data_IF_734112678798
#
_entry.id   IF_734112678798
#
_cell.length_a   1.000
_cell.length_b   1.000
_cell.length_c   1.000
_cell.angle_alpha   90.00
_cell.angle_beta   90.00
_cell.angle_gamma   90.00
#
_symmetry.space_group_name_H-M   'P 1'
#
loop_
_entity.id
_entity.type
_entity.pdbx_description
1 polymer ?
#
# COMPACT_ATOMS: atom_id res chain seq x y z
N UNK A 1 -19.92 8.46 8.16
CA UNK A 1 -18.42 8.56 7.83
C UNK A 1 -18.14 7.17 7.23
N UNK A 2 -17.72 7.16 6.33
CA UNK A 2 -17.10 5.88 5.58
C UNK A 2 -16.33 4.57 6.73
N UNK A 3 -16.37 3.84 6.53
CA UNK A 3 -15.32 2.67 7.82
C UNK A 3 -14.40 2.56 6.99
N UNK A 4 -13.75 2.35 5.58
CA UNK A 4 -12.42 2.56 4.83
C UNK A 4 -12.34 3.93 3.88
N UNK A 5 -11.45 4.56 4.01
CA UNK A 5 -10.95 5.32 2.94
C UNK A 5 -9.73 4.71 1.99
N UNK A 6 -10.50 4.70 0.57
CA UNK A 6 -9.65 3.83 -0.62
C UNK A 6 -8.71 5.20 -1.40
N UNK A 7 -7.09 5.15 -1.07
CA UNK A 7 -6.48 6.18 -2.10
C UNK A 7 -6.20 5.79 -3.29
N UNK A 8 -6.59 6.56 -4.17
CA UNK A 8 -5.76 6.08 -5.58
C UNK A 8 -4.45 7.44 -5.75
N UNK A 9 -3.63 7.01 -6.00
CA UNK A 9 -2.48 7.61 -6.41
C UNK A 9 -1.98 7.26 -7.71
N UNK A 10 -1.73 8.30 -8.80
CA UNK A 10 -1.57 8.19 -10.33
C UNK A 10 -0.85 8.81 -10.68
N UNK A 11 0.44 8.57 -11.40
CA UNK A 11 1.16 9.02 -12.64
C UNK A 11 1.42 8.53 -13.92
N UNK A 12 1.07 8.92 -15.02
CA UNK A 12 1.48 8.02 -15.94
C UNK A 12 0.79 6.50 -15.72
N UNK A 13 -0.28 6.34 -15.54
CA UNK A 13 -0.60 4.76 -15.36
C UNK A 13 -1.83 4.79 -15.77
N UNK A 14 -2.84 5.45 -16.65
CA UNK A 14 -3.36 5.06 -17.75
C UNK A 14 -4.03 3.89 -18.59
N UNK A 15 -2.90 3.24 -18.70
CA UNK A 15 -3.38 1.78 -19.31
C UNK A 15 -4.08 0.72 -18.02
N UNK A 16 -3.69 1.23 -16.77
CA UNK A 16 -4.05 0.21 -15.81
C UNK A 16 -5.00 0.84 -14.75
N UNK A 17 -5.58 1.93 -14.88
CA UNK A 17 -6.58 2.92 -14.30
C UNK A 17 -7.97 1.87 -14.10
N UNK A 18 -8.19 1.54 -15.80
CA UNK A 18 -9.36 0.94 -15.50
C UNK A 18 -9.38 -0.59 -15.13
N UNK A 19 -8.43 -1.48 -14.92
CA UNK A 19 -8.39 -2.51 -13.90
C UNK A 19 -8.30 -2.15 -12.06
N UNK A 20 -7.45 -1.26 -11.93
CA UNK A 20 -7.73 -0.84 -10.70
C UNK A 20 -8.88 -0.34 -10.75
N UNK A 21 -9.70 0.88 -10.75
CA UNK A 21 -11.18 0.98 -10.74
C UNK A 21 -11.80 0.01 -10.65
N UNK A 22 -12.01 -0.84 -11.59
CA UNK A 22 -12.95 -1.89 -11.23
C UNK A 22 -12.74 -2.77 -10.29
N UNK A 23 -11.47 -3.35 -9.86
CA UNK A 23 -11.22 -3.88 -8.85
C UNK A 23 -11.12 -3.29 -7.31
N UNK A 24 -11.80 -2.05 -7.40
CA UNK A 24 -12.10 -1.48 -5.90
C UNK A 24 -13.79 -1.18 -6.32
N UNK A 25 -14.24 -0.94 -7.09
CA UNK A 25 -16.04 -0.81 -6.99
C UNK A 25 -16.56 -2.03 -6.89
N UNK A 26 -16.05 -2.96 -7.55
CA UNK A 26 -16.49 -4.63 -7.36
C UNK A 26 -16.15 -5.43 -6.04
N UNK A 27 -15.34 -4.25 -5.02
CA UNK A 27 -15.33 -4.87 -4.05
C UNK A 27 -16.91 -5.31 -3.03
N UNK A 28 -16.82 -6.49 -2.35
CA UNK A 28 -17.71 -7.22 -1.68
C UNK A 28 -17.90 -6.14 -0.43
N UNK A 29 -17.08 -5.64 0.00
CA UNK A 29 -17.08 -4.25 1.14
C UNK A 29 -17.45 -3.38 0.38
N UNK A 30 -18.74 -2.73 1.27
CA UNK A 30 -19.46 -1.47 0.13
C UNK A 30 -19.36 -0.20 1.08
N UNK A 31 -18.82 0.19 2.10
CA UNK A 31 -18.80 0.93 3.27
C UNK A 31 -17.66 1.53 3.41
N UNK A 32 -17.04 2.30 1.99
CA UNK A 32 -15.77 3.17 1.39
C UNK A 32 -16.15 3.78 1.00
N UNK A 33 -15.34 5.21 0.70
CA UNK A 33 -14.75 6.15 0.00
C UNK A 33 -13.52 5.60 -1.00
N UNK A 34 -13.49 7.02 -1.74
CA UNK A 34 -12.35 6.62 -2.78
C UNK A 34 -11.93 7.97 -2.94
N UNK A 35 -10.64 8.12 -2.93
CA UNK A 35 -9.91 9.34 -3.19
C UNK A 35 -8.93 9.23 -3.88
N UNK A 36 -9.01 9.50 -5.32
CA UNK A 36 -8.63 9.64 -6.72
C UNK A 36 -7.40 11.11 -6.96
N UNK A 37 -6.38 10.28 -6.89
CA UNK A 37 -5.26 11.54 -7.51
C UNK A 37 -4.34 11.21 -8.43
N UNK A 38 -4.09 12.39 -9.27
CA UNK A 38 -2.96 12.56 -9.95
C UNK A 38 -2.40 13.30 -9.92
N UNK A 39 -0.91 13.11 -10.14
CA UNK A 39 0.20 13.47 -10.04
C UNK A 39 0.77 14.61 -11.12
N UNK A 40 -0.22 15.41 -11.75
CA UNK A 40 0.35 15.66 -13.23
C UNK A 40 0.66 15.13 -14.28
N UNK A 41 -0.22 13.71 -14.32
CA UNK A 41 -0.13 13.13 -15.80
C UNK A 41 0.20 13.41 -17.06
N UNK A 42 1.40 12.64 -18.02
CA UNK A 42 1.03 13.86 -19.49
C UNK A 42 0.39 12.44 -20.32
N UNK A 43 0.33 11.44 -19.76
CA UNK A 43 -0.97 10.86 -20.58
C UNK A 43 -2.35 11.48 -20.64
N UNK A 44 -3.38 10.17 -20.97
CA UNK A 44 -4.71 10.63 -20.85
C UNK A 44 -5.24 10.28 -19.28
N UNK A 45 -4.51 9.83 -18.34
CA UNK A 45 -4.64 9.75 -16.84
C UNK A 45 -6.05 10.58 -16.57
N UNK A 46 -5.55 11.64 -16.36
CA UNK A 46 -6.42 12.92 -15.87
C UNK A 46 -7.75 12.62 -16.31
N UNK A 47 -8.12 12.48 -17.49
CA UNK A 47 -8.96 13.15 -18.60
C UNK A 47 -9.69 11.35 -18.02
N UNK A 48 -9.43 10.71 -18.17
CA UNK A 48 -9.81 8.91 -17.50
C UNK A 48 -10.71 9.18 -16.22
N UNK A 49 -9.67 9.55 -15.22
CA UNK A 49 -10.07 9.72 -14.01
C UNK A 49 -11.29 10.98 -14.05
N UNK A 50 -11.57 12.06 -14.54
CA UNK A 50 -12.35 12.73 -14.34
C UNK A 50 -13.79 12.34 -14.54
N UNK A 51 -14.28 11.37 -15.17
CA UNK A 51 -15.24 10.73 -16.01
C UNK A 51 -15.86 10.20 -13.81
N UNK A 52 -15.10 9.85 -13.14
CA UNK A 52 -15.43 9.34 -11.99
C UNK A 52 -15.51 10.45 -10.97
N UNK A 53 -15.83 11.78 -11.39
CA UNK A 53 -16.02 12.59 -10.68
C UNK A 53 -17.21 12.98 -9.71
N UNK A 54 -18.55 12.27 -10.66
CA UNK A 54 -19.25 12.36 -9.99
C UNK A 54 -19.71 10.76 -9.50
N UNK A 55 -18.86 10.33 -9.36
CA UNK A 55 -19.37 8.58 -8.95
C UNK A 55 -19.57 8.53 -7.30
N UNK A 56 -20.84 7.83 -6.88
CA UNK A 56 -21.39 8.31 -5.47
C UNK A 56 -20.11 7.45 -4.48
N UNK A 57 -19.25 6.85 -4.58
CA UNK A 57 -17.88 6.65 -3.99
C UNK A 57 -16.84 7.29 -3.96
N UNK A 58 -16.27 7.86 -4.98
CA UNK A 58 -15.88 9.16 -4.85
C UNK A 58 -15.88 10.19 -4.21
N UNK A 59 -15.12 10.35 -3.34
CA UNK A 59 -15.20 11.68 -2.03
C UNK A 59 -14.19 12.92 -3.19
N UNK A 60 -13.05 12.81 -3.25
CA UNK A 60 -12.02 13.44 -3.68
C UNK A 60 -11.78 13.02 -5.31
N UNK A 61 -11.22 13.98 -6.11
CA UNK A 61 -10.50 13.87 -7.37
C UNK A 61 -9.67 14.88 -7.50
N UNK A 62 -8.45 14.76 -7.29
CA UNK A 62 -7.41 15.85 -7.50
C UNK A 62 -6.46 15.47 -8.47
N UNK A 63 -6.28 16.73 -9.24
CA UNK A 63 -5.64 16.90 -9.99
C UNK A 63 -4.37 17.67 -10.01
N UNK A 64 -2.91 17.58 -10.03
CA UNK A 64 -2.08 18.37 -9.59
C UNK A 64 -1.73 19.17 -10.60
N UNK A 65 -1.27 20.63 -10.45
CA UNK A 65 -0.71 21.21 -11.73
C UNK A 65 0.71 20.74 -12.36
N UNK A 66 1.56 20.79 -10.81
CA UNK A 66 2.89 20.09 -11.29
C UNK A 66 3.12 18.62 -10.80
N UNK A 67 4.22 17.80 -10.93
CA UNK A 67 4.28 16.32 -10.43
C UNK A 67 5.15 16.77 -9.36
N UNK A 68 4.49 16.22 -8.30
CA UNK A 68 5.58 15.92 -7.22
C UNK A 68 7.00 15.07 -7.28
N UNK A 69 7.19 14.11 -8.16
CA UNK A 69 8.41 13.73 -8.41
C UNK A 69 8.57 12.61 -7.12
N UNK A 70 7.81 12.67 -6.55
CA UNK A 70 7.55 11.68 -4.91
C UNK A 70 6.40 10.92 -4.65
N UNK A 71 6.24 9.56 -4.75
CA UNK A 71 4.88 8.56 -4.47
C UNK A 71 4.09 8.96 -2.91
N UNK A 72 5.08 9.21 -2.15
CA UNK A 72 4.89 9.10 -0.86
C UNK A 72 4.37 10.58 -0.46
N UNK A 73 4.79 11.47 -1.30
CA UNK A 73 4.03 12.88 -1.01
C UNK A 73 2.49 12.97 -1.62
N UNK A 74 2.15 12.36 -2.36
CA UNK A 74 1.05 11.67 -3.32
C UNK A 74 -0.18 11.02 -1.93
N UNK A 75 0.84 10.04 -1.32
CA UNK A 75 0.28 9.06 -0.29
C UNK A 75 -0.31 10.61 0.42
N UNK A 76 0.39 11.50 1.28
CA UNK A 76 0.18 12.16 2.19
C UNK A 76 -1.04 13.11 2.06
N UNK A 77 -0.66 13.56 0.54
CA UNK A 77 -2.39 14.66 0.11
C UNK A 77 -3.43 13.56 0.50
N UNK A 78 -3.22 12.31 -0.50
CA UNK A 78 -4.32 11.50 -0.04
C UNK A 78 -5.08 11.55 1.31
N UNK A 79 -3.70 11.07 2.35
CA UNK A 79 -4.10 10.71 3.69
C UNK A 79 -4.87 11.35 4.70
N UNK A 80 -4.35 12.73 4.37
CA UNK A 80 -5.14 14.30 4.29
C UNK A 80 -6.43 14.53 4.42
N UNK A 81 -7.16 13.76 3.36
CA UNK A 81 -8.61 13.80 2.92
C UNK A 81 -9.23 12.78 3.58
N UNK A 82 -8.48 11.65 3.90
CA UNK A 82 -9.21 10.61 4.59
C UNK A 82 -10.09 10.67 5.42
N UNK A 83 -11.32 9.79 5.70
CA UNK A 83 -12.56 9.93 6.48
C UNK A 83 -12.74 8.91 7.21
N UNK A 84 -12.63 7.73 6.73
CA UNK A 84 -12.64 6.59 7.44
C UNK A 84 -11.69 5.71 8.72
N UNK A 85 -11.95 5.10 9.38
CA UNK A 85 -11.22 4.33 10.72
C UNK A 85 -10.20 3.66 9.61
N UNK A 86 -10.06 2.84 8.59
CA UNK A 86 -8.90 2.81 8.12
C UNK A 86 -8.55 3.01 6.78
N UNK A 87 -7.34 2.42 5.95
CA UNK A 87 -7.28 3.33 4.91
C UNK A 87 -6.33 2.27 4.18
N UNK A 88 -6.55 2.41 2.84
CA UNK A 88 -5.98 1.21 1.83
C UNK A 88 -5.23 2.61 1.19
N UNK A 89 -4.44 2.47 0.73
CA UNK A 89 -3.55 2.66 -0.26
C UNK A 89 -3.34 1.73 -1.30
N UNK A 90 -4.05 2.19 -2.47
CA UNK A 90 -4.32 1.43 -3.80
C UNK A 90 -3.22 1.66 -4.97
N UNK A 91 -2.56 1.36 -5.49
CA UNK A 91 -1.68 1.40 -6.41
C UNK A 91 -2.29 1.48 -8.06
N UNK A 92 -2.25 2.75 -8.62
CA UNK A 92 -2.82 2.91 -9.84
C UNK A 92 -2.24 1.70 -10.92
N UNK A 93 -1.42 1.11 -10.52
CA UNK A 93 -0.75 -0.36 -11.74
C UNK A 93 -1.02 -1.61 -11.28
N UNK A 94 -1.04 -1.76 -9.85
CA UNK A 94 -2.06 -3.25 -8.96
C UNK A 94 -3.32 -3.41 -9.64
N UNK A 95 -4.31 -4.24 -9.06
CA UNK A 95 -5.62 -4.93 -9.09
C UNK A 95 -5.41 -6.10 -8.23
N UNK A 96 -6.57 -6.07 -7.22
CA UNK A 96 -6.69 -7.31 -6.45
C UNK A 96 -8.45 -8.03 -6.72
N UNK A 97 -8.10 -8.95 -5.71
CA UNK A 97 -9.74 -9.98 -5.84
C UNK A 97 -10.91 -8.60 -5.06
N UNK A 98 -12.48 -9.45 -5.12
CA UNK A 98 -13.10 -8.64 -4.71
C UNK A 98 -13.30 -8.51 -3.14
N UNK A 99 -12.61 -9.36 -2.45
CA UNK A 99 -12.97 -10.02 -1.12
C UNK A 99 -11.86 -9.00 0.18
N UNK A 100 -10.77 -8.72 -0.74
CA UNK A 100 -9.72 -7.65 -0.27
C UNK A 100 -10.03 -7.03 1.22
N UNK A 101 -10.77 -6.11 0.90
CA UNK A 101 -11.63 -5.43 1.96
C UNK A 101 -11.88 -5.76 3.18
N UNK A 102 -13.31 -7.03 2.58
CA UNK A 102 -14.17 -7.09 3.39
C UNK A 102 -13.28 -8.49 4.70
N UNK A 103 -11.97 -9.23 3.85
CA UNK A 103 -11.01 -9.81 4.36
C UNK A 103 -9.90 -9.01 5.55
N UNK A 104 -9.67 -7.57 5.31
CA UNK A 104 -8.70 -6.83 5.87
C UNK A 104 -9.59 -6.14 7.21
N UNK A 105 -10.98 -5.93 7.22
CA UNK A 105 -11.69 -5.20 8.05
C UNK A 105 -12.03 -6.08 8.87
N UNK A 106 -12.57 -7.43 8.43
CA UNK A 106 -12.64 -8.24 9.85
C UNK A 106 -11.44 -8.38 10.49
N UNK A 107 -10.34 -8.69 9.89
CA UNK A 107 -9.46 -8.91 10.69
C UNK A 107 -9.13 -8.07 12.04
N UNK A 108 -9.25 -6.45 11.00
CA UNK A 108 -8.87 -5.31 12.19
C UNK A 108 -10.18 -5.40 13.18
N UNK A 109 -11.18 -4.87 13.04
CA UNK A 109 -12.22 -4.82 13.73
C UNK A 109 -12.19 -6.48 14.80
N UNK A 110 -11.95 -7.63 14.35
CA UNK A 110 -11.81 -8.39 15.55
C UNK A 110 -10.27 -8.32 16.54
N UNK A 111 -9.43 -7.68 15.78
CA UNK A 111 -8.24 -7.08 16.71
C UNK A 111 -7.84 -5.50 16.65
N UNK A 112 -8.28 -5.38 17.84
CA UNK A 112 -7.92 -3.40 17.96
C UNK A 112 -6.58 -3.10 18.47
N UNK A 113 -5.59 -4.47 18.75
CA UNK A 113 -4.32 -4.15 19.04
C UNK A 113 -3.67 -3.82 17.59
N UNK A 114 -3.81 -4.52 16.74
CA UNK A 114 -3.53 -4.13 15.17
C UNK A 114 -3.56 -2.63 14.76
N UNK A 115 -1.91 -2.42 14.35
CA UNK A 115 -1.53 -1.31 13.52
C UNK A 115 -2.28 -1.42 12.10
N UNK A 116 -1.97 -2.55 11.11
CA UNK A 116 -2.49 -2.94 9.86
C UNK A 116 -2.37 -4.71 9.88
N UNK A 117 -2.89 -4.82 8.80
CA UNK A 117 -3.47 -6.22 8.19
C UNK A 117 -2.53 -6.34 6.49
N UNK A 118 -2.08 -7.40 6.16
CA UNK A 118 -1.78 -7.38 4.77
C UNK A 118 -2.08 -8.95 4.39
N UNK A 119 -2.25 -9.35 3.08
CA UNK A 119 -2.19 -9.80 2.63
C UNK A 119 -1.02 -10.91 1.36
N UNK A 120 -0.87 -11.62 0.95
CA UNK A 120 -0.19 -11.78 -0.30
C UNK A 120 -0.12 -11.43 -1.16
N UNK A 121 1.07 -11.68 -1.83
CA UNK A 121 0.16 -10.86 -4.01
C UNK A 121 0.62 -12.07 -4.95
N UNK A 122 -0.12 -12.49 -5.72
CA UNK A 122 0.23 -12.94 -7.12
C UNK A 122 1.31 -11.90 -8.15
N UNK A 123 2.34 -12.29 -8.12
CA UNK A 123 2.83 -11.32 -9.23
C UNK A 123 2.67 -11.50 -10.09
N UNK A 124 2.06 -10.36 -11.40
CA UNK A 124 1.72 -10.60 -13.21
C UNK A 124 2.77 -9.49 -13.46
N UNK A 125 3.40 -9.82 -14.64
CA UNK A 125 3.49 -8.59 -15.87
C UNK A 125 3.16 -7.68 -16.23
N UNK A 126 3.33 -6.66 -17.51
CA UNK A 126 2.76 -5.66 -17.90
C UNK A 126 1.46 -5.85 -18.12
N UNK A 127 0.85 -7.13 -18.74
CA UNK A 127 -0.20 -7.42 -19.38
C UNK A 127 -1.42 -7.95 -18.74
N UNK A 128 -0.58 -8.18 -17.17
CA UNK A 128 -1.25 -9.09 -16.07
C UNK A 128 -1.38 -10.70 -16.26
N UNK A 129 -0.52 -11.07 -17.06
CA UNK A 129 0.15 -13.01 -16.93
C UNK A 129 0.84 -13.12 -15.65
N UNK A 130 0.34 -14.33 -14.75
CA UNK A 130 1.68 -14.65 -13.50
C UNK A 130 2.66 -15.05 -14.04
N UNK A 131 3.72 -14.21 -13.33
CA UNK A 131 4.64 -14.61 -13.20
C UNK A 131 4.95 -15.44 -12.17
N UNK A 132 5.84 -16.75 -12.16
CA UNK A 132 6.73 -17.80 -11.40
C UNK A 132 7.33 -16.93 -10.28
N UNK A 133 6.91 -15.53 -9.53
CA UNK A 133 7.89 -15.44 -8.21
C UNK A 133 7.07 -15.56 -7.47
N UNK A 134 7.43 -15.54 -6.15
CA UNK A 134 6.67 -15.35 -4.91
C UNK A 134 7.60 -14.25 -3.78
N UNK A 135 7.12 -13.46 -3.36
CA UNK A 135 7.67 -12.64 -2.08
C UNK A 135 6.96 -12.93 -0.76
N UNK A 136 6.14 -13.88 -0.71
CA UNK A 136 5.09 -14.04 0.72
C UNK A 136 6.42 -14.79 1.08
N UNK A 137 6.50 -15.11 1.90
CA UNK A 137 6.99 -15.34 3.56
C UNK A 137 6.64 -16.52 4.01
N UNK A 138 5.88 -16.77 3.76
CA UNK A 138 4.27 -17.84 4.11
C UNK A 138 4.67 -19.22 3.14
N UNK A 139 4.59 -20.35 3.73
CA UNK A 139 4.45 -21.69 2.62
C UNK A 139 3.22 -21.39 1.88
N UNK A 140 3.22 -21.65 0.53
CA UNK A 140 2.39 -21.65 -0.12
C UNK A 140 1.50 -23.32 0.47
N UNK A 141 0.27 -23.49 0.12
CA UNK A 141 0.07 -25.06 0.46
C UNK A 141 -0.56 -25.38 1.60
N UNK A 142 0.51 -24.75 2.75
CA UNK A 142 0.45 -25.57 3.72
C UNK A 142 -0.65 -24.13 4.82
N UNK A 143 -0.26 -23.23 4.76
CA UNK A 143 -0.57 -22.02 5.99
C UNK A 143 -1.53 -20.80 4.92
N UNK A 144 -2.01 -21.41 3.72
CA UNK A 144 -3.44 -20.91 3.23
C UNK A 144 -4.49 -20.33 4.06
N UNK A 145 -5.29 -19.66 3.87
CA UNK A 145 -6.29 -19.32 4.83
C UNK A 145 -6.29 -18.47 6.39
N UNK A 146 -4.83 -18.89 6.67
CA UNK A 146 -4.74 -18.60 7.95
C UNK A 146 -4.61 -17.23 8.35
N UNK A 147 -4.88 -16.62 9.56
CA UNK A 147 -4.63 -15.10 9.72
C UNK A 147 -3.53 -15.28 11.16
N UNK A 148 -2.37 -15.20 10.81
CA UNK A 148 -0.92 -14.78 11.48
C UNK A 148 -0.76 -13.39 12.33
N UNK A 149 -1.06 -13.63 13.94
CA UNK A 149 -0.73 -11.70 14.30
C UNK A 149 0.46 -12.08 14.65
N UNK A 150 1.39 -11.24 14.41
CA UNK A 150 2.87 -10.87 15.23
C UNK A 150 2.62 -9.43 16.28
N UNK A 151 3.14 -9.64 17.06
CA UNK A 151 3.81 -8.55 17.94
C UNK A 151 4.34 -7.75 17.03
N UNK A 152 4.29 -5.92 17.69
CA UNK A 152 5.03 -5.26 17.15
C UNK A 152 6.20 -5.30 16.45
N UNK A 153 7.34 -5.89 17.90
CA UNK A 153 9.18 -6.38 18.16
C UNK A 153 9.20 -7.27 17.32
N UNK A 154 7.94 -8.46 17.50
CA UNK A 154 8.53 -9.79 16.59
C UNK A 154 7.79 -9.36 14.92
N UNK A 155 6.77 -8.66 14.91
CA UNK A 155 7.27 -8.23 12.81
C UNK A 155 8.27 -7.38 12.56
N UNK A 156 8.60 -6.31 13.22
CA UNK A 156 10.03 -5.88 12.87
C UNK A 156 10.95 -6.65 12.88
N UNK A 157 11.47 -7.19 13.71
CA UNK A 157 12.35 -8.33 14.03
C UNK A 157 12.56 -9.10 12.76
N UNK A 158 11.65 -9.76 12.55
CA UNK A 158 11.17 -11.50 11.54
C UNK A 158 11.34 -10.70 10.14
N UNK A 159 10.64 -10.02 9.78
CA UNK A 159 9.95 -9.30 8.66
C UNK A 159 10.17 -7.94 8.04
N UNK A 160 10.57 -7.22 9.01
CA UNK A 160 11.30 -5.99 8.65
C UNK A 160 12.50 -5.00 8.65
N UNK A 161 13.73 -5.84 9.47
CA UNK A 161 14.86 -5.85 9.55
C UNK A 161 15.81 -5.94 8.25
N UNK A 162 15.74 -7.05 7.75
CA UNK A 162 16.47 -7.61 6.62
C UNK A 162 16.09 -6.93 5.18
N UNK A 163 14.48 -6.91 5.14
CA UNK A 163 13.65 -6.43 4.09
C UNK A 163 12.07 -6.28 4.30
N UNK A 164 11.67 -5.56 3.41
CA UNK A 164 10.13 -5.30 3.21
C UNK A 164 9.02 -6.06 3.29
N UNK A 165 8.92 -7.06 3.67
CA UNK A 165 8.15 -7.80 3.96
C UNK A 165 6.06 -6.91 3.45
N UNK A 166 6.03 -6.50 3.76
CA UNK A 166 5.23 -5.63 3.29
C UNK A 166 5.40 -4.58 2.07
N UNK A 167 6.12 -5.37 1.03
CA UNK A 167 6.32 -5.11 -0.42
C UNK A 167 5.70 -3.83 -1.20
N UNK A 168 4.77 -4.28 -0.83
CA UNK A 168 3.57 -3.39 -1.89
C UNK A 168 2.32 -2.64 -0.96
N UNK A 169 1.93 -1.92 -1.52
CA UNK A 169 0.96 -1.07 -0.61
C UNK A 169 0.04 -1.40 -0.84
N UNK A 170 -0.99 -1.79 -2.09
CA UNK A 170 -1.86 -2.45 -2.57
C UNK A 170 -2.46 -3.55 -1.71
N UNK A 171 -1.54 -4.15 -1.13
CA UNK A 171 -1.61 -5.65 0.11
C UNK A 171 -1.98 -5.41 1.11
N UNK A 172 -2.03 -4.12 1.75
CA UNK A 172 -2.74 -3.20 3.01
C UNK A 172 -3.42 -2.37 3.29
N UNK A 173 -4.19 -2.42 4.34
CA UNK A 173 -5.19 -1.83 5.13
C UNK A 173 -4.83 -1.32 6.30
N UNK A 174 -4.92 -0.63 6.77
CA UNK A 174 -4.36 -0.17 8.34
C UNK A 174 -4.92 1.26 8.91
N UNK A 175 -5.40 1.05 9.99
CA UNK A 175 -5.85 1.94 10.70
C UNK A 175 -4.90 3.31 11.06
N UNK A 176 -5.95 3.95 10.83
CA UNK A 176 -6.11 5.82 10.63
C UNK A 176 -5.33 5.95 11.70
N UNK A 177 -5.91 5.48 13.29
CA UNK A 177 -5.43 6.23 14.32
C UNK A 177 -4.02 5.99 15.07
N UNK A 178 -3.59 4.84 14.54
CA UNK A 178 -2.11 4.48 14.39
C UNK A 178 -1.04 5.75 13.31
N UNK A 179 -1.76 5.55 11.57
CA UNK A 179 -0.72 6.70 11.10
C UNK A 179 -0.84 7.77 12.09
N UNK A 180 -1.75 8.19 12.69
CA UNK A 180 -1.99 9.65 12.90
C UNK A 180 -0.88 9.68 14.41
N UNK A 181 -0.24 8.55 14.39
CA UNK A 181 1.20 8.70 15.40
C UNK A 181 2.16 8.48 14.52
N UNK A 182 2.71 8.50 14.04
CA UNK A 182 4.00 8.44 13.13
C UNK A 182 4.19 9.57 12.68
N UNK A 183 5.57 10.36 12.07
CA UNK A 183 6.44 11.28 11.68
C UNK A 183 6.13 11.00 10.29
N UNK A 184 6.14 11.79 9.98
CA UNK A 184 6.19 12.07 8.25
C UNK A 184 7.46 12.70 7.30
N UNK A 185 8.32 11.52 7.95
CA UNK A 185 9.80 11.98 7.24
C UNK A 185 10.09 10.64 6.19
N UNK A 186 9.46 9.63 5.85
CA UNK A 186 9.47 8.72 4.84
C UNK A 186 8.85 9.50 3.35
N UNK A 187 8.26 10.64 3.66
CA UNK A 187 8.16 11.52 2.71
C UNK A 187 9.28 11.98 2.00
N UNK A 188 10.30 12.04 2.82
CA UNK A 188 11.52 12.48 2.81
C UNK A 188 12.36 11.64 1.71
N UNK A 189 11.96 10.56 1.57
CA UNK A 189 12.41 9.16 0.93
C UNK A 189 12.07 9.17 -0.43
N UNK A 190 12.55 8.53 -1.16
CA UNK A 190 12.06 8.55 -2.97
C UNK A 190 12.14 7.40 -3.21
N UNK A 191 12.70 6.22 -2.54
CA UNK A 191 12.72 4.14 -2.72
C UNK A 191 12.48 3.65 -1.88
N UNK A 192 12.78 4.13 -1.00
CA UNK A 192 12.06 3.32 0.81
C UNK A 192 11.47 3.77 1.25
N UNK A 193 10.92 4.63 1.22
CA UNK A 193 9.94 5.59 1.75
C UNK A 193 8.36 4.16 2.40
N UNK A 194 8.07 4.07 1.35
CA UNK A 194 6.94 2.61 1.91
C UNK A 194 7.53 1.66 2.83
N UNK A 195 8.77 1.15 2.83
CA UNK A 195 9.62 0.30 3.85
C UNK A 195 9.10 1.22 5.24
N UNK A 196 9.93 2.27 5.03
CA UNK A 196 10.34 3.04 6.33
C UNK A 196 8.89 4.01 6.65
N UNK A 197 7.97 3.43 6.20
CA UNK A 197 6.29 3.93 6.64
C UNK A 197 5.68 2.68 7.44
N UNK A 198 6.09 1.55 6.64
CA UNK A 198 5.50 0.11 7.76
C UNK A 198 6.40 -0.22 8.67
N UNK A 199 7.61 0.17 8.63
CA UNK A 199 8.13 -0.08 10.00
C UNK A 199 7.63 1.26 11.16
N UNK A 200 7.37 2.30 10.73
CA UNK A 200 7.29 3.14 11.49
C UNK A 200 5.40 2.68 12.00
N UNK A 201 4.91 2.04 10.90
CA UNK A 201 3.53 1.88 11.63
C UNK A 201 3.46 0.77 12.09
N UNK A 202 4.49 -0.67 11.75
CA UNK A 202 4.52 -1.29 12.91
C UNK A 202 4.79 -1.43 14.63
N UNK A 203 5.63 -0.41 14.78
CA UNK A 203 5.87 0.38 15.91
C UNK A 203 4.53 0.68 16.74
N UNK A 204 3.39 0.83 16.35
CA UNK A 204 2.21 1.46 16.64
C UNK A 204 1.11 0.43 17.18
N UNK A 205 1.67 -0.95 16.68
CA UNK A 205 0.76 -1.79 17.30
C UNK A 205 1.25 -3.07 16.66
N UNK A 206 0.31 -4.21 16.86
CA UNK A 206 0.70 -5.65 16.17
C UNK A 206 0.12 -5.41 14.78
N UNK A 207 0.48 -6.64 13.66
CA UNK A 207 0.96 -6.84 12.47
C UNK A 207 -0.34 -8.26 12.21
N UNK A 208 -1.27 -8.45 11.23
CA UNK A 208 -1.80 -9.72 11.30
C UNK A 208 -1.30 -9.51 9.50
N UNK A 209 -0.79 -11.11 9.43
CA UNK A 209 -0.60 -11.43 7.71
C UNK A 209 -1.58 -12.50 7.27
N UNK A 210 -2.43 -11.92 7.01
CA UNK A 210 -3.83 -12.83 6.11
C UNK A 210 -2.59 -13.92 4.93
N UNK A 211 -2.65 -15.17 4.89
CA UNK A 211 -2.17 -16.05 3.82
C UNK A 211 -3.28 -16.36 2.78
N UNK A 212 -3.79 -15.31 2.31
CA UNK A 212 -4.36 -15.58 1.06
C UNK A 212 -3.53 -14.53 0.14
N UNK A 213 -3.58 -14.86 -1.19
CA UNK A 213 -3.55 -13.74 -2.21
C UNK A 213 -4.19 -12.78 -2.88
N UNK A 214 -4.41 -11.80 -2.67
CA UNK A 214 -6.08 -11.32 -2.81
C UNK A 214 -5.44 -10.26 -3.47
N UNK A 215 -3.89 -9.71 -3.69
CA UNK A 215 -3.26 -8.85 -4.62
C UNK A 215 -2.88 -9.20 -5.41
N UNK A 216 -2.93 -8.29 -6.24
CA UNK A 216 -2.05 -8.72 -8.10
C UNK A 216 -0.88 -7.96 -8.17
N UNK A 217 0.06 -8.01 -7.85
CA UNK A 217 1.23 -6.91 -7.86
C UNK A 217 1.69 -7.09 -9.42
N UNK A 218 1.78 -5.47 -10.43
CA UNK A 218 2.18 -5.64 -11.20
C UNK A 218 3.98 -5.00 -11.38
N UNK A 219 4.41 -5.94 -12.05
CA UNK A 219 5.68 -6.01 -12.51
C UNK A 219 6.05 -5.18 -14.00
N UNK A 220 6.69 -4.14 -14.50
CA UNK A 220 7.39 -3.20 -15.19
C UNK A 220 7.77 -2.33 -15.74
N UNK A 221 8.52 -2.10 -16.86
CA UNK A 221 9.99 -1.09 -17.04
C UNK A 221 9.74 0.00 -16.22
N UNK A 222 8.37 0.53 -16.15
CA UNK A 222 7.88 1.96 -15.61
C UNK A 222 8.15 1.98 -14.29
N UNK A 223 7.71 0.64 -13.00
CA UNK A 223 7.69 0.85 -12.06
C UNK A 223 8.79 1.23 -11.21
N UNK A 224 8.57 2.08 -10.16
CA UNK A 224 9.57 2.91 -9.42
C UNK A 224 10.95 2.19 -9.00
N UNK A 225 10.51 0.88 -8.61
CA UNK A 225 11.59 -0.21 -8.25
C UNK A 225 12.47 -0.56 -9.36
N UNK A 226 12.50 -0.66 -10.79
CA UNK A 226 13.26 -1.26 -11.80
C UNK A 226 14.04 -0.43 -12.73
N UNK A 227 14.39 1.35 -12.04
CA UNK A 227 15.16 1.79 -13.17
C UNK A 227 16.24 1.88 -12.55
N UNK A 228 17.29 1.42 -13.32
CA UNK A 228 18.96 1.04 -12.84
C UNK A 228 19.77 2.11 -12.07
N UNK A 229 19.44 3.26 -12.60
CA UNK A 229 20.16 4.85 -12.14
C UNK A 229 19.81 4.95 -10.55
N UNK A 230 19.37 4.16 -9.47
CA UNK A 230 18.65 4.12 -8.40
C UNK A 230 19.50 3.00 -7.34
N UNK A 231 20.00 2.70 -7.65
CA UNK A 231 20.89 1.64 -6.86
C UNK A 231 21.93 2.36 -5.89
N UNK A 232 22.59 3.17 -5.85
CA UNK A 232 23.53 3.91 -5.11
C UNK A 232 22.43 4.83 -3.75
N UNK A 233 21.35 5.30 -4.17
CA UNK A 233 20.49 6.76 -4.00
C UNK A 233 19.83 5.51 -2.61
N UNK A 234 19.19 4.28 -3.40
CA UNK A 234 18.37 3.42 -2.73
C UNK A 234 19.27 2.95 -1.64
N UNK A 235 20.70 2.58 -1.73
CA UNK A 235 21.33 1.73 -0.11
C UNK A 235 21.39 3.19 0.19
N UNK A 236 21.38 4.43 0.50
CA UNK A 236 21.69 5.64 1.29
C UNK A 236 20.49 5.24 2.53
N UNK A 237 19.28 4.94 1.71
CA UNK A 237 17.90 5.61 2.55
C UNK A 237 17.84 4.11 3.10
N UNK A 238 18.19 2.86 2.72
CA UNK A 238 18.00 1.68 3.09
C UNK A 238 19.74 1.71 4.46
N UNK A 239 20.67 2.57 4.58
CA UNK A 239 21.57 2.31 5.32
C UNK A 239 20.80 3.63 6.74
N UNK A 240 19.88 4.61 5.76
CA UNK A 240 19.09 5.11 7.09
C UNK A 240 17.85 4.42 8.14
N UNK A 241 17.06 3.44 7.14
CA UNK A 241 16.40 2.73 7.84
C UNK A 241 17.06 1.38 8.78
N UNK A 242 18.07 0.81 8.27
CA UNK A 242 19.25 0.28 9.26
C UNK A 242 19.42 1.01 10.79
N UNK A 243 20.10 1.76 10.22
CA UNK A 243 20.39 3.38 11.67
C UNK A 243 19.10 3.49 12.10
N UNK A 244 18.68 3.47 11.91
CA UNK A 244 16.94 3.99 12.68
C UNK A 244 16.46 2.67 13.42
N UNK A 245 16.19 1.02 12.96
CA UNK A 245 16.02 0.65 13.56
C UNK A 245 17.46 -0.18 14.60
N UNK A 246 18.50 -0.01 14.15
CA UNK A 246 19.28 -0.39 15.08
C UNK A 246 18.68 0.93 16.62
N UNK A 247 19.12 2.14 16.47
CA UNK A 247 18.82 3.13 17.47
C UNK A 247 17.96 2.69 18.07
N UNK A 248 16.82 2.08 17.84
CA UNK A 248 15.36 1.72 18.62
C UNK A 248 15.85 0.61 19.30
N UNK A 249 16.24 -0.32 19.04
CA UNK A 249 17.03 -1.53 19.88
C UNK A 249 15.78 -2.51 19.57
N UNK A 250 15.66 -2.49 18.04
CA UNK A 250 14.28 -3.98 18.09
C UNK A 250 15.47 -5.25 18.17
N UNK A 251 15.84 -5.47 19.51
CA UNK A 251 16.53 -6.82 19.68
C UNK A 251 16.04 -7.07 20.82
N UNK A 252 14.55 -6.92 21.49
CA UNK A 252 13.95 -7.63 22.26
C UNK A 252 13.84 -8.98 22.30
#
# INVERSE_FOLDING_TARGET
MPKVSIIVPNYNYRKYLPQRLQSIFEQTFTDYEVILLDDCSTDDSAQYLQQFASHPKVSHLILSETNSGNPFIQWEKGLALTQGEYIWIAESDDYCENTLLQNAVKILDENPRLSFTHCGSILVDQDGKELSLNYDSWEIGKDENKVCTYSSCRYLKDFMFYHNDTYNASMTVFRKSKYQLIDKDFTTMKYCGDWFFWIKMAEKGDVAILHERLNRFRRHRQSVTVQIDRKEKQLVEKLTIFTYLWKKQIFC
#
